data_IF_290325162965
#
_entry.id   IF_290325162965
#
_cell.length_a   1.000
_cell.length_b   1.000
_cell.length_c   1.000
_cell.angle_alpha   90.00
_cell.angle_beta   90.00
_cell.angle_gamma   90.00
#
_symmetry.space_group_name_H-M   'P 1'
#
loop_
_entity.id
_entity.type
_entity.pdbx_description
1 polymer ?
#
# COMPACT_ATOMS: atom_id res chain seq x y z
N UNK A 1 21.21 -13.95 -62.22
CA UNK A 1 20.06 -14.33 -61.30
C UNK A 1 20.29 -13.46 -60.06
N UNK A 2 21.55 -12.27 -59.69
CA UNK A 2 21.81 -11.18 -59.17
C UNK A 2 21.20 -10.21 -58.77
N UNK A 3 20.98 -9.54 -59.57
CA UNK A 3 20.33 -8.23 -59.49
C UNK A 3 18.45 -7.98 -58.93
N UNK A 4 18.10 -8.92 -59.30
CA UNK A 4 16.35 -9.45 -58.75
C UNK A 4 16.66 -9.64 -57.41
N UNK A 5 17.97 -10.46 -56.97
CA UNK A 5 18.02 -10.76 -55.31
C UNK A 5 18.62 -9.68 -55.06
N UNK A 6 19.54 -8.58 -55.50
CA UNK A 6 19.84 -7.45 -55.09
C UNK A 6 18.68 -6.32 -54.76
N UNK A 7 17.55 -6.28 -55.53
CA UNK A 7 16.22 -5.75 -55.43
C UNK A 7 15.26 -6.10 -54.14
N UNK A 8 15.11 -7.74 -54.65
CA UNK A 8 14.79 -8.17 -52.65
C UNK A 8 15.31 -8.12 -51.51
N UNK A 9 16.82 -8.35 -51.55
CA UNK A 9 17.49 -7.76 -50.46
C UNK A 9 17.09 -5.99 -49.97
N UNK A 10 17.11 -5.02 -51.38
CA UNK A 10 17.18 -3.80 -50.57
C UNK A 10 15.61 -3.83 -50.28
N UNK A 11 14.88 -4.16 -50.76
CA UNK A 11 13.57 -3.43 -50.48
C UNK A 11 13.43 -4.71 -49.07
N UNK A 12 13.33 -5.40 -48.93
CA UNK A 12 13.26 -6.32 -47.48
C UNK A 12 14.14 -5.22 -46.29
N UNK A 13 15.51 -4.79 -46.40
CA UNK A 13 15.76 -4.03 -45.93
C UNK A 13 15.65 -2.32 -45.72
N UNK A 14 14.68 -2.05 -46.64
CA UNK A 14 13.84 -0.84 -46.43
C UNK A 14 12.65 -1.21 -45.49
N UNK A 15 11.73 -2.28 -45.51
CA UNK A 15 11.16 -2.48 -44.77
C UNK A 15 11.35 -2.46 -43.37
N UNK A 16 12.68 -3.39 -43.30
CA UNK A 16 13.25 -3.66 -42.04
C UNK A 16 13.29 -2.11 -41.28
N UNK A 17 14.10 -1.65 -41.55
CA UNK A 17 14.39 -0.36 -41.84
C UNK A 17 12.99 0.92 -40.81
N UNK A 18 12.38 0.85 -41.40
CA UNK A 18 11.15 1.69 -41.78
C UNK A 18 10.66 1.16 -40.29
N UNK A 19 10.22 -0.12 -40.11
CA UNK A 19 9.86 -0.79 -38.59
C UNK A 19 10.58 -0.34 -37.54
N UNK A 20 11.94 -0.07 -37.62
CA UNK A 20 12.97 0.20 -36.65
C UNK A 20 12.84 1.63 -36.75
N UNK A 21 12.65 2.42 -37.66
CA UNK A 21 12.51 4.03 -37.34
C UNK A 21 11.07 4.49 -36.66
N UNK A 22 10.01 3.63 -36.87
CA UNK A 22 8.87 3.80 -36.27
C UNK A 22 8.62 3.47 -34.64
N UNK A 23 9.85 2.16 -34.32
CA UNK A 23 10.23 2.08 -33.45
C UNK A 23 10.97 2.88 -31.97
N UNK A 24 11.98 3.39 -33.03
CA UNK A 24 12.66 4.60 -32.21
C UNK A 24 11.78 6.22 -32.09
N UNK A 25 11.30 6.46 -33.42
CA UNK A 25 10.26 6.97 -33.06
C UNK A 25 9.10 7.54 -31.70
N UNK A 26 8.63 5.93 -31.74
CA UNK A 26 7.88 5.82 -31.09
C UNK A 26 8.23 5.62 -28.98
N UNK A 27 9.76 5.57 -29.00
CA UNK A 27 10.36 5.60 -28.14
C UNK A 27 10.81 7.32 -27.42
N UNK A 28 10.69 7.97 -28.60
CA UNK A 28 11.35 9.52 -28.42
C UNK A 28 9.67 10.15 -27.66
N UNK A 29 8.95 10.01 -28.56
CA UNK A 29 7.30 10.49 -28.49
C UNK A 29 7.16 10.12 -27.06
N UNK A 30 7.79 8.79 -26.03
CA UNK A 30 7.04 8.47 -24.68
C UNK A 30 8.23 8.71 -23.77
N UNK A 31 9.17 9.46 -24.12
CA UNK A 31 10.11 9.52 -23.50
C UNK A 31 9.87 10.75 -21.99
N UNK A 32 8.67 10.93 -21.76
CA UNK A 32 8.50 11.74 -20.77
C UNK A 32 7.09 11.33 -20.08
N UNK A 33 6.67 9.69 -20.68
CA UNK A 33 5.80 8.77 -19.90
C UNK A 33 6.23 7.84 -19.10
N UNK A 34 5.31 7.91 -17.86
CA UNK A 34 5.31 7.73 -16.55
C UNK A 34 5.29 6.27 -17.09
N UNK A 35 6.47 5.13 -16.44
CA UNK A 35 6.14 3.80 -16.65
C UNK A 35 6.28 3.47 -17.51
N UNK A 36 6.64 4.34 -18.96
CA UNK A 36 6.80 3.46 -20.43
C UNK A 36 8.43 2.75 -20.07
N UNK A 37 8.00 1.56 -21.26
CA UNK A 37 8.98 0.53 -21.23
C UNK A 37 9.46 0.73 -23.42
N UNK A 38 10.63 1.07 -22.90
CA UNK A 38 11.11 1.09 -24.36
C UNK A 38 10.92 -0.27 -25.42
N UNK A 39 10.82 -0.09 -26.95
CA UNK A 39 10.90 -1.39 -27.46
C UNK A 39 11.88 -1.18 -28.39
N UNK A 40 12.97 -2.10 -28.63
CA UNK A 40 14.10 -2.23 -29.83
C UNK A 40 13.70 -3.22 -30.88
N UNK A 41 13.77 -2.71 -32.53
CA UNK A 41 13.98 -3.77 -33.42
C UNK A 41 15.54 -4.69 -33.70
N UNK A 42 15.09 -5.65 -33.54
CA UNK A 42 15.59 -6.93 -33.91
C UNK A 42 15.83 -7.44 -35.17
N UNK A 43 16.84 -7.27 -36.07
CA UNK A 43 16.86 -8.18 -37.39
C UNK A 43 17.49 -9.29 -37.44
N UNK A 44 16.79 -10.13 -37.77
CA UNK A 44 16.89 -11.68 -38.47
C UNK A 44 17.31 -11.64 -39.84
N UNK A 45 18.09 -12.22 -40.48
CA UNK A 45 18.65 -12.38 -41.71
C UNK A 45 17.43 -14.02 -42.17
N UNK A 46 16.55 -13.48 -43.18
CA UNK A 46 16.17 -14.69 -44.28
C UNK A 46 17.51 -14.92 -45.08
N UNK A 47 17.20 -16.29 -44.77
CA UNK A 47 18.37 -17.21 -46.21
C UNK A 47 17.27 -17.95 -46.64
N UNK A 48 17.36 -17.42 -48.50
CA UNK A 48 16.70 -18.24 -49.14
C UNK A 48 17.24 -20.06 -49.04
N UNK A 49 16.69 -20.87 -48.91
CA UNK A 49 17.73 -22.45 -49.16
C UNK A 49 18.79 -22.44 -50.24
N UNK A 50 19.61 -23.20 -49.70
CA UNK A 50 21.44 -23.61 -49.98
C UNK A 50 20.72 -24.57 -51.47
N UNK A 51 21.46 -23.80 -51.99
CA UNK A 51 22.25 -25.04 -53.07
C UNK A 51 24.01 -24.78 -53.82
N UNK A 52 24.37 -25.72 -53.58
CA UNK A 52 25.82 -26.10 -54.07
C UNK A 52 27.00 -24.83 -53.34
N UNK A 53 28.23 -25.59 -52.55
CA UNK A 53 28.97 -25.02 -52.04
C UNK A 53 29.89 -24.20 -53.27
N UNK A 54 29.79 -22.62 -53.15
CA UNK A 54 30.72 -21.46 -54.04
C UNK A 54 29.31 -20.71 -54.78
N UNK A 55 28.28 -20.68 -54.63
CA UNK A 55 27.12 -20.24 -55.10
C UNK A 55 26.58 -18.94 -54.16
N UNK A 56 27.00 -17.48 -54.41
CA UNK A 56 26.24 -17.07 -53.73
C UNK A 56 24.62 -16.30 -53.98
N UNK A 57 24.11 -17.03 -52.72
CA UNK A 57 22.48 -16.79 -52.60
C UNK A 57 22.14 -15.32 -51.73
N UNK A 58 21.31 -14.60 -52.34
CA UNK A 58 20.83 -12.98 -51.68
C UNK A 58 19.89 -13.68 -50.97
N UNK A 59 19.74 -13.76 -49.58
CA UNK A 59 19.06 -13.07 -48.77
C UNK A 59 18.78 -12.24 -48.17
N UNK A 60 17.63 -12.24 -47.40
CA UNK A 60 16.68 -10.47 -47.35
C UNK A 60 17.07 -10.59 -45.75
N UNK A 61 16.40 -9.31 -45.24
CA UNK A 61 16.47 -9.14 -43.92
C UNK A 61 14.82 -8.53 -43.15
N UNK A 62 14.43 -9.12 -41.74
CA UNK A 62 12.98 -8.91 -41.49
C UNK A 62 13.35 -8.45 -40.07
N UNK A 63 12.96 -7.27 -39.57
CA UNK A 63 12.84 -6.45 -38.28
C UNK A 63 11.53 -7.56 -37.42
N UNK A 64 11.84 -7.52 -36.31
CA UNK A 64 10.47 -8.05 -35.66
C UNK A 64 11.02 -6.56 -34.39
N UNK A 65 9.85 -6.58 -33.43
CA UNK A 65 10.13 -5.78 -32.29
C UNK A 65 9.99 -6.85 -31.45
N UNK A 66 10.72 -6.50 -30.42
CA UNK A 66 11.45 -6.68 -29.03
C UNK A 66 10.79 -5.60 -27.89
N UNK A 67 10.10 -5.96 -26.99
CA UNK A 67 9.78 -5.03 -25.30
C UNK A 67 10.29 -5.32 -24.89
N UNK A 68 10.99 -4.16 -24.33
CA UNK A 68 12.20 -4.20 -22.61
C UNK A 68 11.24 -4.33 -21.55
N UNK A 69 10.60 -4.73 -21.24
CA UNK A 69 9.15 -4.64 -19.79
C UNK A 69 9.89 -4.83 -18.93
N UNK A 70 10.88 -5.99 -19.06
CA UNK A 70 11.82 -6.39 -17.44
C UNK A 70 12.71 -5.39 -16.95
N UNK A 71 13.39 -4.15 -17.87
CA UNK A 71 14.10 -3.28 -17.79
C UNK A 71 13.42 -1.74 -16.61
N UNK A 72 14.08 -1.74 -15.29
CA UNK A 72 13.56 -0.98 -14.59
C UNK A 72 14.03 0.46 -14.99
N UNK A 73 13.16 1.46 -14.67
CA UNK A 73 13.57 2.83 -15.02
C UNK A 73 14.56 3.66 -13.84
N UNK A 74 14.94 4.91 -14.21
CA UNK A 74 15.04 5.81 -12.54
C UNK A 74 12.91 6.14 -11.91
N UNK A 75 13.38 5.98 -10.46
CA UNK A 75 12.69 6.33 -9.88
C UNK A 75 12.70 8.03 -9.39
N UNK A 76 11.57 8.73 -9.59
CA UNK A 76 11.59 9.71 -9.28
C UNK A 76 10.86 10.77 -8.54
N UNK A 77 11.10 11.14 -7.37
CA UNK A 77 9.83 11.01 -6.27
C UNK A 77 8.64 12.49 -6.33
N UNK A 78 8.18 11.83 -6.08
CA UNK A 78 6.42 12.71 -6.36
C UNK A 78 6.08 13.13 -4.88
N UNK A 79 5.04 14.61 -4.84
CA UNK A 79 4.58 14.93 -3.90
C UNK A 79 3.05 14.25 -3.93
N UNK A 80 2.76 13.50 -4.68
CA UNK A 80 1.17 13.03 -4.70
C UNK A 80 1.46 11.49 -3.96
N UNK A 81 1.11 11.44 -2.81
CA UNK A 81 0.77 10.30 -1.82
C UNK A 81 0.40 9.19 -2.26
N UNK A 82 -0.28 9.23 -3.79
CA UNK A 82 -0.85 7.82 -4.17
C UNK A 82 -0.23 7.66 -5.43
N UNK A 83 0.59 8.53 -5.72
CA UNK A 83 2.09 8.31 -6.54
C UNK A 83 3.17 6.86 -6.13
N UNK A 84 3.10 5.99 -7.10
CA UNK A 84 3.55 4.35 -6.91
C UNK A 84 4.07 4.23 -7.52
N UNK A 85 5.71 3.38 -6.88
CA UNK A 85 6.77 3.09 -7.98
C UNK A 85 6.92 1.38 -7.35
N UNK A 86 7.17 1.08 -8.52
CA UNK A 86 7.88 -0.87 -8.19
C UNK A 86 8.92 -0.60 -8.09
N UNK A 87 10.18 -1.12 -7.27
CA UNK A 87 11.15 -1.67 -7.28
C UNK A 87 11.65 -3.02 -7.15
N UNK A 88 12.46 -3.24 -8.50
CA UNK A 88 12.31 -4.43 -9.14
C UNK A 88 11.16 -4.99 -10.00
N UNK A 89 10.65 -6.83 -9.52
CA UNK A 89 10.24 -7.15 -10.06
C UNK A 89 8.83 -6.87 -9.88
N UNK A 90 7.83 -6.97 -11.01
CA UNK A 90 6.52 -6.55 -10.50
C UNK A 90 5.56 -5.41 -10.87
N UNK A 91 4.34 -6.14 -11.07
CA UNK A 91 3.32 -5.21 -12.01
C UNK A 91 2.29 -4.97 -11.22
N UNK A 92 1.78 -3.58 -11.15
CA UNK A 92 0.40 -3.22 -10.38
C UNK A 92 -0.74 -3.68 -11.19
N UNK A 93 -1.68 -4.58 -10.34
CA UNK A 93 -2.43 -5.13 -11.36
C UNK A 93 -3.81 -4.11 -10.77
N UNK A 94 -4.18 -3.69 -12.95
CA UNK A 94 -5.37 -2.91 -12.62
C UNK A 94 -6.81 -3.45 -13.54
N UNK A 95 -7.92 -2.86 -13.51
CA UNK A 95 -8.53 -3.45 -14.39
C UNK A 95 -9.45 -1.99 -14.95
N UNK A 96 -10.07 -2.53 -15.91
CA UNK A 96 -11.03 -1.57 -17.04
C UNK A 96 -12.45 -1.23 -15.93
N UNK A 97 -13.17 -2.06 -15.19
CA UNK A 97 -13.95 -1.32 -14.34
C UNK A 97 -13.90 -2.15 -12.93
N UNK A 98 -14.46 -1.10 -12.15
CA UNK A 98 -14.22 -1.10 -10.90
C UNK A 98 -14.78 -2.26 -9.92
N UNK A 99 -15.73 -2.90 -10.70
CA UNK A 99 -17.23 -3.74 -10.18
C UNK A 99 -15.50 -5.31 -10.06
N UNK A 100 -15.27 -5.44 -9.40
CA UNK A 100 -14.50 -6.34 -9.00
C UNK A 100 -14.00 -7.79 -10.02
N UNK A 101 -12.80 -8.17 -10.17
CA UNK A 101 -12.49 -9.36 -10.97
C UNK A 101 -13.17 -10.32 -11.05
N UNK A 102 -14.70 -10.64 -11.07
CA UNK A 102 -14.55 -12.04 -10.93
C UNK A 102 -14.07 -13.25 -12.25
N UNK A 103 -12.93 -13.76 -11.40
CA UNK A 103 -12.11 -14.63 -12.09
C UNK A 103 -11.60 -14.72 -13.95
N UNK A 104 -12.31 -14.14 -14.65
CA UNK A 104 -12.14 -14.26 -16.08
C UNK A 104 -12.39 -12.72 -17.10
N UNK A 105 -12.45 -11.95 -16.29
CA UNK A 105 -12.54 -10.44 -16.32
C UNK A 105 -11.20 -9.38 -16.68
N UNK A 106 -10.50 -9.48 -17.67
CA UNK A 106 -9.04 -8.52 -18.33
C UNK A 106 -8.57 -7.86 -17.03
N UNK A 107 -7.83 -8.61 -16.08
CA UNK A 107 -7.01 -8.43 -15.26
C UNK A 107 -5.73 -7.51 -16.49
N UNK A 108 -5.05 -6.11 -16.09
CA UNK A 108 -4.31 -5.53 -16.56
C UNK A 108 -3.41 -5.39 -15.98
N UNK A 109 -2.10 -5.23 -16.62
CA UNK A 109 -0.95 -4.90 -15.63
C UNK A 109 -0.03 -3.46 -16.23
N UNK A 110 0.10 -2.78 -15.19
CA UNK A 110 0.76 -1.83 -15.27
C UNK A 110 2.23 -1.49 -14.70
N UNK A 111 3.15 -0.86 -15.15
CA UNK A 111 4.30 0.22 -14.48
C UNK A 111 3.99 1.37 -14.00
N UNK A 112 3.01 2.17 -14.74
CA UNK A 112 2.29 3.27 -14.21
C UNK A 112 2.20 3.23 -13.10
N UNK A 113 2.47 3.77 -12.08
CA UNK A 113 1.65 3.85 -10.82
C UNK A 113 1.20 5.86 -10.42
N UNK A 114 0.86 6.76 -11.57
CA UNK A 114 0.09 7.51 -11.69
C UNK A 114 -1.02 7.30 -10.99
N UNK A 115 -1.39 7.23 -9.82
CA UNK A 115 -3.16 6.89 -9.33
C UNK A 115 -3.32 8.42 -8.91
N UNK A 116 -4.56 8.27 -9.31
CA UNK A 116 -5.59 9.81 -8.40
C UNK A 116 -6.89 9.61 -8.46
N UNK A 117 -7.65 9.73 -7.15
CA UNK A 117 -9.09 9.53 -6.61
C UNK A 117 -9.91 10.10 -7.82
N UNK A 118 -10.70 9.22 -8.15
CA UNK A 118 -11.97 9.40 -9.07
C UNK A 118 -13.04 10.22 -8.17
N UNK A 119 -14.04 10.81 -8.89
CA UNK A 119 -15.30 11.19 -7.88
C UNK A 119 -16.02 9.92 -7.72
N UNK A 120 -15.61 9.19 -7.36
CA UNK A 120 -16.69 7.94 -7.15
C UNK A 120 -15.96 7.56 -5.39
N UNK A 121 -14.81 7.92 -5.95
CA UNK A 121 -13.60 7.65 -4.70
C UNK A 121 -12.25 6.42 -4.91
N UNK A 122 -12.09 6.25 -6.69
CA UNK A 122 -11.66 4.81 -6.82
C UNK A 122 -10.44 5.61 -7.19
N UNK A 123 -8.76 4.18 -6.83
CA UNK A 123 -8.13 5.22 -7.52
C UNK A 123 -7.87 4.75 -8.45
N UNK A 124 -7.56 5.62 -9.83
CA UNK A 124 -7.57 5.58 -10.97
C UNK A 124 -6.00 5.78 -11.75
N UNK A 125 -5.67 5.52 -12.69
CA UNK A 125 -4.57 6.00 -12.99
C UNK A 125 -4.72 7.00 -14.18
N UNK A 126 -4.02 7.51 -14.79
CA UNK A 126 -3.65 8.38 -15.86
C UNK A 126 -4.29 7.88 -17.27
N UNK A 127 -3.99 6.43 -17.38
CA UNK A 127 -4.30 5.71 -18.26
C UNK A 127 -6.43 5.31 -18.44
N UNK A 128 -6.53 5.37 -17.07
CA UNK A 128 -7.58 5.28 -16.85
C UNK A 128 -8.95 3.87 -16.09
N UNK A 129 -7.51 3.27 -15.79
CA UNK A 129 -7.55 1.89 -15.15
C UNK A 129 -7.54 2.02 -13.55
N UNK A 130 -8.65 1.24 -12.88
CA UNK A 130 -8.48 0.94 -11.68
C UNK A 130 -7.63 0.14 -11.02
N UNK A 131 -7.23 0.82 -9.88
CA UNK A 131 -6.02 -0.14 -9.29
C UNK A 131 -6.92 -0.83 -8.44
N UNK A 132 -6.13 -2.22 -8.46
CA UNK A 132 -6.43 -3.31 -7.20
C UNK A 132 -5.92 -3.83 -6.33
N UNK A 133 -6.41 -4.41 -5.13
CA UNK A 133 -5.69 -4.55 -4.14
C UNK A 133 -7.00 -5.83 -3.18
N UNK A 134 -6.17 -6.88 -2.54
CA UNK A 134 -6.77 -7.14 -1.51
C UNK A 134 -7.28 -6.06 0.03
N UNK A 135 -8.39 -6.95 0.12
CA UNK A 135 -9.17 -6.12 1.41
C UNK A 135 -8.39 -6.48 2.57
N UNK A 136 -7.67 -5.49 3.41
CA UNK A 136 -7.28 -5.92 4.87
C UNK A 136 -8.49 -6.11 5.65
N UNK A 137 -8.54 -7.15 6.32
CA UNK A 137 -9.48 -6.89 7.94
C UNK A 137 -8.55 -6.17 8.86
N UNK A 138 -9.66 -5.86 10.18
CA UNK A 138 -9.38 -5.20 11.06
C UNK A 138 -8.26 -5.69 11.72
N UNK A 139 -7.69 -7.15 11.69
CA UNK A 139 -6.57 -7.63 12.35
C UNK A 139 -5.33 -7.48 11.50
N UNK A 140 -5.08 -7.07 10.34
CA UNK A 140 -4.10 -6.90 9.40
C UNK A 140 -3.96 -7.98 8.80
N UNK A 141 -4.75 -8.96 8.63
CA UNK A 141 -4.74 -10.50 7.63
C UNK A 141 -5.27 -10.16 6.44
N UNK A 142 -5.10 -10.76 5.48
CA UNK A 142 -5.37 -10.78 4.16
C UNK A 142 -5.98 -11.81 3.55
N UNK A 143 -6.79 -11.52 2.71
CA UNK A 143 -7.77 -12.92 2.12
C UNK A 143 -7.26 -14.56 1.72
N UNK A 144 -7.56 -15.23 2.55
CA UNK A 144 -6.48 -16.59 1.97
C UNK A 144 -6.81 -16.89 0.99
N UNK A 145 -7.55 -16.39 -0.39
CA UNK A 145 -7.97 -16.51 -1.39
C UNK A 145 -7.13 -15.40 -2.21
N UNK A 146 -5.81 -15.40 -3.07
CA UNK A 146 -4.82 -14.79 -3.50
C UNK A 146 -5.94 -14.10 -4.70
N UNK A 147 -7.26 -14.30 -5.24
CA UNK A 147 -7.87 -13.62 -6.39
C UNK A 147 -8.26 -12.92 -6.08
N UNK A 148 -9.01 -12.97 -4.79
CA UNK A 148 -10.34 -11.89 -4.37
C UNK A 148 -9.58 -10.57 -4.43
N UNK A 149 -9.78 -9.92 -5.64
CA UNK A 149 -9.38 -8.79 -5.75
C UNK A 149 -10.27 -7.82 -6.02
N UNK A 150 -10.23 -6.40 -5.26
CA UNK A 150 -11.30 -5.61 -4.88
C UNK A 150 -10.49 -4.48 -5.53
N UNK A 151 -11.02 -3.20 -5.98
CA UNK A 151 -10.76 -2.01 -6.73
C UNK A 151 -10.88 -1.11 -5.66
N UNK A 152 -10.01 -0.38 -5.08
CA UNK A 152 -9.04 0.62 -4.01
C UNK A 152 -10.05 1.56 -4.32
N UNK A 153 -11.83 1.88 -3.13
CA UNK A 153 -12.29 2.64 -3.16
C UNK A 153 -11.91 3.74 -1.76
N UNK A 154 -11.35 4.71 -1.75
CA UNK A 154 -11.27 5.77 -0.69
C UNK A 154 -12.63 6.45 0.21
N UNK A 155 -13.80 6.82 -0.36
CA UNK A 155 -14.95 7.31 0.17
C UNK A 155 -15.47 5.94 0.89
N UNK A 156 -15.28 4.86 0.79
CA UNK A 156 -16.21 3.45 1.42
C UNK A 156 -15.17 3.43 2.48
N UNK A 157 -13.81 4.17 2.97
CA UNK A 157 -13.18 3.83 3.58
C UNK A 157 -13.86 4.90 4.73
N UNK A 158 -15.20 5.08 5.38
CA UNK A 158 -15.89 5.68 6.15
C UNK A 158 -15.45 6.19 7.74
N UNK A 159 -14.91 7.33 8.12
CA UNK A 159 -14.24 7.06 9.24
C UNK A 159 -15.32 6.43 10.61
N UNK A 160 -14.37 5.38 10.72
CA UNK A 160 -15.08 4.48 12.51
C UNK A 160 -14.35 5.23 13.56
N UNK A 161 -15.34 5.74 14.13
CA UNK A 161 -15.40 5.49 16.00
C UNK A 161 -14.54 4.41 16.47
N UNK A 162 -13.78 4.43 17.15
CA UNK A 162 -12.99 3.39 17.95
C UNK A 162 -13.41 3.05 19.42
N UNK A 163 -14.15 2.54 19.76
CA UNK A 163 -14.87 2.18 21.26
C UNK A 163 -13.15 1.86 22.29
N UNK A 164 -13.14 2.57 23.03
CA UNK A 164 -11.97 2.54 23.90
C UNK A 164 -12.35 0.80 24.47
N UNK A 165 -10.81 -0.02 24.70
CA UNK A 165 -10.61 -1.66 24.48
C UNK A 165 -9.42 -1.00 25.98
N UNK A 166 -8.24 -0.61 25.80
CA UNK A 166 -7.55 -0.30 26.70
C UNK A 166 -7.00 1.01 27.42
N UNK A 167 -6.78 1.22 28.40
CA UNK A 167 -6.45 2.21 29.34
C UNK A 167 -5.14 2.04 29.65
N UNK A 168 -3.82 2.44 29.05
CA UNK A 168 -2.61 2.33 29.94
C UNK A 168 -2.50 3.69 31.15
N UNK A 169 -2.21 3.23 32.14
CA UNK A 169 -1.93 4.63 32.78
C UNK A 169 -0.78 4.60 33.68
N UNK A 170 0.33 5.73 34.23
CA UNK A 170 1.19 5.69 34.32
C UNK A 170 1.31 6.75 35.47
N UNK A 171 1.14 6.55 37.46
CA UNK A 171 1.12 7.19 37.87
C UNK A 171 1.85 6.58 39.35
N UNK A 172 2.37 7.71 39.71
CA UNK A 172 3.36 7.91 41.10
C UNK A 172 2.25 7.95 42.41
N UNK A 173 2.12 6.99 43.22
CA UNK A 173 0.97 7.18 44.50
C UNK A 173 1.75 7.60 45.40
N UNK A 174 1.87 8.58 46.52
CA UNK A 174 2.77 8.78 47.83
C UNK A 174 2.78 8.01 48.97
N UNK A 175 3.93 7.20 49.05
CA UNK A 175 3.54 5.96 49.94
C UNK A 175 3.77 6.44 51.42
N UNK A 176 3.86 7.98 51.60
CA UNK A 176 4.02 8.53 52.97
C UNK A 176 2.08 9.06 53.40
N UNK A 177 1.14 8.78 52.45
CA UNK A 177 -0.37 9.02 52.62
C UNK A 177 -0.57 8.17 54.03
N UNK A 178 -1.71 8.99 54.32
CA UNK A 178 -2.43 8.07 55.79
C UNK A 178 -3.33 7.55 55.56
N UNK A 179 -3.63 6.34 55.64
CA UNK A 179 -4.41 5.10 55.49
C UNK A 179 -5.72 5.43 55.97
N UNK A 180 -6.29 5.28 55.41
CA UNK A 180 -7.93 5.68 55.67
C UNK A 180 -8.54 4.16 55.95
N UNK A 181 -8.30 3.37 57.02
CA UNK A 181 -8.79 1.98 57.30
C UNK A 181 -10.67 1.88 57.31
N UNK A 182 -10.85 2.77 57.44
CA UNK A 182 -12.51 3.16 57.32
C UNK A 182 -13.15 2.71 56.24
N UNK A 183 -12.22 2.89 54.93
CA UNK A 183 -13.06 3.03 53.47
C UNK A 183 -13.73 1.82 53.06
N UNK A 184 -14.84 1.83 52.70
CA UNK A 184 -15.44 1.30 52.06
C UNK A 184 -15.54 1.06 49.99
N UNK A 185 -16.31 0.34 49.19
CA UNK A 185 -16.32 0.11 48.03
C UNK A 185 -17.43 1.12 47.62
N UNK A 186 -17.27 2.05 46.96
CA UNK A 186 -18.44 3.52 46.66
C UNK A 186 -18.16 4.22 47.94
N UNK A 187 -17.21 4.50 48.91
CA UNK A 187 -17.59 5.73 49.50
C UNK A 187 -16.89 7.56 48.67
N UNK A 188 -15.94 6.93 47.42
CA UNK A 188 -15.39 7.98 47.32
C UNK A 188 -16.12 8.53 45.60
N UNK A 189 -17.20 7.59 45.43
CA UNK A 189 -17.93 7.90 44.58
C UNK A 189 -19.29 8.75 45.35
N UNK A 190 -19.64 8.18 46.66
CA UNK A 190 -20.84 8.77 47.55
C UNK A 190 -20.16 10.12 48.09
N UNK A 191 -18.75 10.36 48.33
CA UNK A 191 -18.82 11.51 48.71
C UNK A 191 -18.07 11.61 50.31
N UNK A 192 -18.64 9.92 50.68
CA UNK A 192 -18.05 10.11 52.24
C UNK A 192 -16.77 10.06 52.46
N UNK A 193 -15.64 9.39 51.88
CA UNK A 193 -14.39 10.06 51.66
C UNK A 193 -13.93 10.78 50.72
N UNK A 194 -12.86 12.08 51.29
CA UNK A 194 -12.24 11.98 49.98
C UNK A 194 -10.77 11.78 49.05
N UNK A 195 -11.32 11.23 47.93
CA UNK A 195 -10.12 10.60 47.24
C UNK A 195 -8.04 11.40 47.40
N UNK A 196 -7.70 10.63 47.81
CA UNK A 196 -6.29 11.12 48.01
C UNK A 196 -5.67 11.40 47.29
N UNK A 197 -6.06 11.08 45.42
CA UNK A 197 -5.59 11.03 44.08
C UNK A 197 -6.89 10.79 43.09
N UNK A 198 -7.37 11.67 42.98
CA UNK A 198 -8.13 11.44 41.32
C UNK A 198 -7.79 12.01 39.92
N UNK A 199 -8.14 11.68 38.97
CA UNK A 199 -7.70 12.24 37.89
C UNK A 199 -8.94 11.55 36.83
N UNK A 200 -9.15 12.25 36.03
CA UNK A 200 -10.46 12.37 34.98
C UNK A 200 -9.94 11.87 33.78
N UNK A 201 -10.22 10.81 33.26
CA UNK A 201 -10.10 9.98 31.96
C UNK A 201 -11.02 10.09 30.85
N UNK A 202 -10.53 10.77 29.42
CA UNK A 202 -11.62 10.90 28.67
C UNK A 202 -11.84 9.44 27.69
N UNK A 203 -13.25 8.82 27.97
CA UNK A 203 -13.06 7.17 26.96
C UNK A 203 -13.86 7.42 26.15
N UNK A 204 -13.97 6.19 25.40
CA UNK A 204 -14.69 7.09 23.70
C UNK A 204 -15.88 5.29 23.50
N UNK A 205 -17.17 5.91 23.32
CA UNK A 205 -17.49 4.62 23.08
C UNK A 205 -17.91 4.49 21.66
N UNK A 206 -18.71 2.87 21.34
CA UNK A 206 -18.70 2.80 20.41
C UNK A 206 -19.36 3.99 18.98
N UNK A 207 -20.31 4.66 19.44
CA UNK A 207 -20.65 5.53 18.41
C UNK A 207 -19.77 6.70 18.15
N UNK A 208 -18.51 7.13 18.88
CA UNK A 208 -17.78 7.99 18.55
C UNK A 208 -18.02 9.05 20.07
N UNK A 209 -19.19 8.84 21.01
CA UNK A 209 -18.91 9.61 21.85
C UNK A 209 -17.61 10.22 23.10
N UNK A 210 -17.38 11.32 23.46
CA UNK A 210 -16.31 11.13 24.20
C UNK A 210 -17.41 10.62 25.94
N UNK A 211 -17.06 10.04 26.53
CA UNK A 211 -17.35 9.82 28.00
C UNK A 211 -16.39 10.08 28.95
N UNK A 212 -16.66 10.80 30.27
CA UNK A 212 -15.99 11.17 31.43
C UNK A 212 -16.18 10.05 31.95
N UNK A 213 -14.48 9.27 32.61
CA UNK A 213 -14.62 8.21 33.58
C UNK A 213 -13.32 9.21 35.14
N UNK A 214 -13.27 9.26 35.76
CA UNK A 214 -12.71 9.36 36.88
C UNK A 214 -11.78 8.39 37.50
N UNK A 215 -10.75 8.33 37.68
CA UNK A 215 -10.07 7.30 38.49
C UNK A 215 -9.85 7.48 40.01
N UNK A 216 -10.27 7.58 41.15
CA UNK A 216 -10.17 7.84 42.34
C UNK A 216 -9.16 6.75 43.23
N UNK A 217 -8.51 7.28 43.67
CA UNK A 217 -7.34 6.34 44.51
C UNK A 217 -7.40 6.37 46.19
N UNK A 218 -6.97 5.90 47.12
CA UNK A 218 -7.34 5.74 48.56
C UNK A 218 -6.42 4.88 49.23
N UNK A 219 -5.41 5.15 50.13
CA UNK A 219 -4.58 4.18 50.84
C UNK A 219 -5.43 3.33 51.79
N UNK A 220 -5.82 2.17 52.09
CA UNK A 220 -6.11 1.36 52.91
C UNK A 220 -5.20 1.25 54.23
N UNK A 221 -3.94 0.11 53.46
CA UNK A 221 -3.17 -0.17 54.25
C UNK A 221 -1.71 -0.01 53.46
N UNK A 222 -0.63 -0.14 54.67
CA UNK A 222 0.99 -0.48 54.46
C UNK A 222 1.13 -0.93 52.93
N UNK A 223 1.32 -0.28 51.71
CA UNK A 223 1.55 -1.08 50.49
C UNK A 223 0.01 -1.66 49.70
N UNK A 224 -1.06 -0.70 50.19
CA UNK A 224 -2.36 -1.11 49.41
C UNK A 224 -2.85 -0.08 49.59
N UNK A 225 -3.64 0.16 48.01
CA UNK A 225 -4.30 1.12 47.68
C UNK A 225 -5.57 0.51 47.19
N UNK A 226 -6.63 1.11 47.41
CA UNK A 226 -7.96 0.77 46.67
C UNK A 226 -8.21 1.81 45.89
N UNK A 227 -8.56 1.98 44.65
CA UNK A 227 -9.22 2.30 43.39
C UNK A 227 -10.92 2.49 43.08
N UNK A 228 -11.33 3.26 42.79
CA UNK A 228 -12.76 3.60 42.54
C UNK A 228 -12.47 3.48 40.92
N UNK A 229 -13.54 3.00 39.86
CA UNK A 229 -13.51 3.64 38.43
C UNK A 229 -14.77 4.06 38.53
N UNK A 230 -14.98 5.85 38.66
CA UNK A 230 -16.08 6.35 38.51
C UNK A 230 -16.74 7.11 37.29
N UNK A 231 -18.01 6.63 36.93
CA UNK A 231 -18.65 7.78 35.58
C UNK A 231 -18.63 8.96 36.12
N UNK A 232 -18.26 9.93 35.18
CA UNK A 232 -18.64 11.55 36.02
C UNK A 232 -20.06 11.61 34.89
N UNK A 233 -20.24 11.43 34.15
CA UNK A 233 -21.46 11.73 33.15
C UNK A 233 -22.78 11.02 33.86
N UNK A 234 -24.27 11.30 33.18
CA UNK A 234 -25.23 11.24 33.95
C UNK A 234 -25.52 9.37 33.97
N UNK A 235 -25.44 9.20 35.29
CA UNK A 235 -25.70 7.99 35.58
C UNK A 235 -26.81 7.12 35.36
N UNK A 236 -27.98 8.01 35.06
CA UNK A 236 -28.73 7.23 34.27
C UNK A 236 -28.07 6.28 32.80
N UNK A 237 -27.43 6.71 32.23
CA UNK A 237 -26.72 6.15 30.68
C UNK A 237 -25.94 5.07 31.32
N UNK A 238 -25.58 4.53 32.65
CA UNK A 238 -24.99 3.30 33.18
C UNK A 238 -26.02 2.83 33.75
N UNK A 239 -27.39 2.54 34.12
CA UNK A 239 -28.21 1.68 34.14
C UNK A 239 -28.82 2.60 35.77
N UNK A 240 -28.38 3.63 36.25
CA UNK A 240 -29.11 4.17 37.45
C UNK A 240 -27.46 4.19 38.41
N UNK A 241 -27.62 4.97 39.39
CA UNK A 241 -26.68 5.62 40.75
C UNK A 241 -26.39 4.66 41.33
N UNK A 242 -26.77 3.22 41.19
CA UNK A 242 -26.50 2.03 41.95
C UNK A 242 -25.42 1.12 41.00
N UNK A 243 -25.23 1.76 39.81
CA UNK A 243 -24.30 1.04 39.02
C UNK A 243 -22.40 1.80 38.99
N UNK A 244 -22.96 3.36 40.30
CA UNK A 244 -21.10 3.80 40.05
C UNK A 244 -20.89 3.74 41.13
N UNK A 245 -19.98 3.46 41.86
CA UNK A 245 -18.91 3.10 41.03
C UNK A 245 -18.64 1.99 39.49
N UNK A 246 -18.68 1.98 38.82
CA UNK A 246 -18.67 1.11 37.74
C UNK A 246 -17.71 0.12 38.04
N UNK A 247 -16.58 0.03 38.57
CA UNK A 247 -15.38 -1.18 38.99
C UNK A 247 -14.95 -0.65 40.08
N UNK A 248 -14.53 -1.19 41.04
CA UNK A 248 -13.51 -0.90 42.47
C UNK A 248 -12.87 -2.03 42.33
N UNK A 249 -11.14 -1.74 42.75
CA UNK A 249 -10.35 -2.96 43.25
C UNK A 249 -9.14 -2.25 44.14
N UNK A 250 -8.34 -3.41 44.37
CA UNK A 250 -7.05 -3.02 45.39
C UNK A 250 -5.88 -3.47 44.60
N UNK A 251 -5.18 -2.35 44.48
CA UNK A 251 -3.83 -2.17 44.06
C UNK A 251 -2.63 -2.75 45.33
N UNK A 252 -2.08 -3.80 45.38
CA UNK A 252 -0.75 -3.72 46.40
C UNK A 252 0.34 -3.49 45.83
N UNK A 253 1.42 -3.22 46.32
CA UNK A 253 2.83 -3.05 46.12
C UNK A 253 3.99 -3.81 46.63
N UNK A 254 5.06 -4.06 46.05
CA UNK A 254 6.24 -4.60 46.79
C UNK A 254 7.15 -3.61 47.62
N UNK A 255 8.07 -4.29 48.45
CA UNK A 255 8.92 -3.30 49.21
C UNK A 255 9.84 -2.32 48.45
N UNK A 256 10.11 -2.32 47.36
CA UNK A 256 10.74 -1.47 46.19
C UNK A 256 10.08 -0.02 45.56
N UNK A 257 8.68 0.05 45.70
CA UNK A 257 7.58 0.67 45.51
C UNK A 257 7.05 0.15 44.31
N UNK A 258 7.45 -0.87 43.55
CA UNK A 258 6.97 -1.63 42.12
C UNK A 258 5.32 -2.33 42.83
N UNK A 259 4.84 -2.43 41.28
CA UNK A 259 3.07 -3.30 41.55
C UNK A 259 3.31 -4.85 41.26
N UNK A 260 2.76 -5.05 42.93
CA UNK A 260 2.55 -6.71 42.91
C UNK A 260 1.40 -7.16 42.30
N UNK A 261 -0.10 -6.69 42.56
CA UNK A 261 -1.16 -6.96 42.76
C UNK A 261 -2.03 -6.05 41.62
N UNK A 262 -2.34 -6.10 40.73
CA UNK A 262 -2.99 -7.85 40.28
C UNK A 262 -1.75 -8.43 39.47
N UNK A 263 -1.95 -9.32 39.29
CA UNK A 263 -0.86 -10.37 38.40
C UNK A 263 -0.83 -10.79 37.29
N UNK A 264 -1.42 -9.39 36.86
CA UNK A 264 -1.30 -9.55 35.38
C UNK A 264 -1.09 -7.73 34.93
N UNK A 265 -0.80 -7.17 35.88
CA UNK A 265 -1.17 -5.87 35.50
C UNK A 265 -2.32 -4.94 35.48
N UNK A 266 -3.53 -5.68 34.94
CA UNK A 266 -4.56 -5.16 33.84
C UNK A 266 -6.00 -5.85 34.89
N UNK A 267 -6.83 -4.95 34.92
CA UNK A 267 -7.96 -4.70 35.80
C UNK A 267 -8.95 -4.94 34.20
N UNK A 268 -9.96 -5.78 34.38
CA UNK A 268 -11.31 -5.59 33.14
C UNK A 268 -12.52 -4.81 34.12
N UNK A 269 -12.63 -4.04 33.33
CA UNK A 269 -13.91 -3.09 33.43
C UNK A 269 -14.79 -2.46 32.74
N UNK A 270 -16.02 -3.24 33.02
CA UNK A 270 -16.83 -3.34 31.79
C UNK A 270 -18.20 -2.08 32.47
N UNK A 271 -18.30 -1.07 31.34
CA UNK A 271 -19.26 -0.20 31.43
C UNK A 271 -20.89 -0.51 31.10
N UNK A 272 -21.36 -0.89 32.03
CA UNK A 272 -22.77 -1.57 31.32
C UNK A 272 -23.71 -0.14 30.98
N UNK A 273 -23.50 0.33 29.89
CA UNK A 273 -24.68 1.43 29.24
C UNK A 273 -25.79 0.64 29.10
N UNK A 274 -26.61 1.59 29.76
CA UNK A 274 -28.10 1.56 29.93
C UNK A 274 -28.60 1.40 28.41
N UNK A 275 -29.33 -0.16 28.12
CA UNK A 275 -30.43 0.62 26.86
C UNK A 275 -30.85 1.40 26.09
N UNK A 276 -31.27 2.65 26.97
CA UNK A 276 -31.94 3.46 26.84
C UNK A 276 -30.62 4.44 25.44
N UNK A 277 -29.49 4.19 26.32
CA UNK A 277 -28.50 5.04 25.37
C UNK A 277 -28.10 4.72 23.90
N UNK A 278 -28.30 3.21 23.71
CA UNK A 278 -28.64 2.55 22.69
C UNK A 278 -26.88 2.15 22.06
N UNK A 279 -26.20 2.09 23.24
CA UNK A 279 -24.99 1.52 23.10
C UNK A 279 -24.83 -0.01 23.61
N UNK A 280 -23.82 -0.85 23.29
CA UNK A 280 -23.75 -1.66 23.75
C UNK A 280 -22.83 -2.07 24.94
N UNK A 281 -23.11 -2.61 25.65
CA UNK A 281 -21.77 -2.94 27.18
C UNK A 281 -20.51 -2.96 26.46
N UNK A 282 -19.17 -2.06 27.43
CA UNK A 282 -18.27 -1.58 26.54
C UNK A 282 -17.00 -2.06 28.02
N UNK A 283 -16.04 -3.37 27.29
CA UNK A 283 -15.02 -3.86 28.37
C UNK A 283 -14.00 -2.93 28.08
N UNK A 284 -13.17 -2.57 28.84
CA UNK A 284 -12.55 -1.79 28.97
C UNK A 284 -11.19 -2.02 30.24
N UNK A 285 -10.05 -2.42 29.53
CA UNK A 285 -8.74 -2.98 29.90
C UNK A 285 -7.95 -1.80 30.60
N UNK A 286 -8.43 -1.94 32.09
CA UNK A 286 -7.48 -0.95 32.20
C UNK A 286 -6.14 -1.73 33.03
N UNK A 287 -5.27 -1.15 32.49
CA UNK A 287 -3.08 -1.55 32.28
C UNK A 287 -3.22 -0.70 33.47
N UNK A 288 -2.45 -1.08 34.71
CA UNK A 288 -1.56 -0.09 35.89
C UNK A 288 -0.01 -0.88 35.29
N UNK A 289 0.07 -1.04 34.35
CA UNK A 289 1.58 -2.23 34.36
C UNK A 289 1.97 -3.03 34.48
N UNK A 290 3.36 -3.50 34.28
CA UNK A 290 3.86 -5.05 34.41
C UNK A 290 4.34 -4.88 36.28
N UNK A 291 3.69 -6.31 36.66
CA UNK A 291 3.83 -6.19 38.17
C UNK A 291 5.94 -6.72 38.21
N UNK A 292 6.05 -6.16 39.33
CA UNK A 292 7.78 -6.19 39.73
C UNK A 292 8.49 -5.01 38.40
N UNK A 293 8.09 -4.87 37.92
CA UNK A 293 8.44 -3.37 37.19
C UNK A 293 8.15 -2.20 37.65
N UNK A 294 9.43 -0.94 37.41
CA UNK A 294 9.09 0.19 37.53
C UNK A 294 8.41 1.07 36.34
N UNK A 295 7.60 -0.01 35.63
CA UNK A 295 6.38 0.51 34.36
C UNK A 295 5.23 0.43 34.67
N UNK A 296 4.91 1.50 35.39
CA UNK A 296 3.21 1.49 35.59
C UNK A 296 3.02 2.47 36.52
N UNK A 297 1.92 2.38 37.29
CA UNK A 297 1.52 2.55 38.71
C UNK A 297 2.78 2.24 39.81
N UNK A 298 3.10 3.24 40.34
CA UNK A 298 4.44 2.93 41.16
C UNK A 298 3.93 3.69 42.65
N UNK A 299 4.73 3.37 43.45
CA UNK A 299 4.07 3.62 45.19
C UNK A 299 5.49 4.39 45.94
N UNK A 300 5.90 5.21 45.36
CA UNK A 300 7.40 6.05 45.70
C UNK A 300 6.29 6.87 46.45
N UNK A 301 8.02 7.66 47.47
CA UNK A 301 7.54 8.83 48.71
C UNK A 301 7.46 10.20 48.21
N UNK A 302 7.18 10.58 47.10
CA UNK A 302 6.91 12.03 46.23
C UNK A 302 5.10 11.92 45.87
N UNK A 303 4.57 13.16 46.22
CA UNK A 303 3.79 14.14 45.79
C UNK A 303 2.73 13.05 44.64
N UNK A 304 1.65 12.43 44.75
CA UNK A 304 0.53 11.31 43.75
C UNK A 304 0.63 12.63 42.79
N UNK A 305 0.96 11.80 41.32
CA UNK A 305 0.93 12.43 40.18
C UNK A 305 0.70 11.61 38.99
N UNK A 306 -0.10 11.91 38.12
CA UNK A 306 -0.20 11.12 36.95
C UNK A 306 0.74 11.52 35.76
N UNK A 307 1.89 10.68 35.57
CA UNK A 307 2.78 10.81 34.59
C UNK A 307 2.36 10.90 33.11
N UNK A 308 1.46 9.94 32.69
CA UNK A 308 0.88 9.54 31.53
C UNK A 308 -0.38 8.56 31.55
N UNK A 309 -1.29 9.13 30.70
CA UNK A 309 -2.00 8.57 30.55
C UNK A 309 -2.59 8.32 29.01
N UNK A 310 -2.97 7.10 28.30
CA UNK A 310 -2.96 6.95 26.83
C UNK A 310 -4.31 5.73 26.99
N UNK A 311 -5.59 6.03 26.26
CA UNK A 311 -6.60 5.18 25.65
C UNK A 311 -6.42 4.77 24.18
N UNK A 312 -6.84 4.15 23.83
CA UNK A 312 -6.62 3.49 22.20
C UNK A 312 -8.17 3.95 21.65
N UNK A 313 -9.15 4.33 22.33
CA UNK A 313 -9.77 4.89 21.74
C UNK A 313 -10.07 6.15 20.77
N UNK A 314 -11.20 6.32 19.68
CA UNK A 314 -10.90 7.33 19.08
C UNK A 314 -12.47 8.02 19.10
N UNK A 315 -12.15 9.30 18.68
CA UNK A 315 -13.70 10.14 18.27
C UNK A 315 -13.91 9.65 16.24
N UNK A 316 -15.03 9.99 16.27
CA UNK A 316 -15.21 9.62 14.73
C UNK A 316 -14.45 11.00 14.51
N UNK A 317 -13.25 10.23 13.34
CA UNK A 317 -12.49 10.54 12.68
C UNK A 317 -12.99 11.14 10.88
N UNK A 318 -12.88 11.98 9.89
CA UNK A 318 -12.59 11.96 8.48
C UNK A 318 -11.66 11.80 8.33
N UNK A 319 -11.17 10.85 6.76
CA UNK A 319 -10.07 10.52 6.04
C UNK A 319 -9.54 11.84 5.94
N UNK A 320 -7.90 11.88 6.47
CA UNK A 320 -7.39 13.19 5.87
C UNK A 320 -6.15 12.48 5.43
N UNK A 321 -5.72 11.67 4.87
CA UNK A 321 -5.06 10.90 3.62
C UNK A 321 -4.65 9.31 4.14
N UNK A 322 -3.68 9.35 3.16
CA UNK A 322 -3.07 7.85 2.77
C UNK A 322 -2.48 7.64 2.66
N UNK A 323 -1.22 6.62 3.38
CA UNK A 323 -0.02 6.30 2.73
C UNK A 323 0.16 4.89 2.67
N UNK A 324 1.07 5.02 1.80
CA UNK A 324 1.14 3.26 1.05
C UNK A 324 2.34 2.75 1.74
N UNK A 325 2.88 1.55 2.44
CA UNK A 325 4.15 1.12 2.49
C UNK A 325 5.36 0.43 1.41
N UNK A 326 6.49 0.48 1.83
CA UNK A 326 6.92 -0.83 1.43
C UNK A 326 7.19 -1.80 0.75
N UNK A 327 5.55 -2.70 1.87
CA UNK A 327 5.36 -3.84 2.15
C UNK A 327 3.87 -4.20 0.64
N UNK A 328 2.95 -3.06 0.78
CA UNK A 328 1.69 -3.09 0.31
C UNK A 328 0.86 -2.20 0.95
N UNK A 329 0.80 -2.30 1.84
CA UNK A 329 -0.03 -1.96 2.91
C UNK A 329 -0.44 -0.45 2.73
N UNK A 330 -1.55 -0.09 2.45
CA UNK A 330 -2.39 0.54 2.31
C UNK A 330 -3.18 1.51 3.24
N UNK A 331 -2.76 2.81 4.41
CA UNK A 331 -3.25 2.73 5.61
C UNK A 331 -3.84 4.17 5.40
N UNK A 332 -4.96 4.12 5.83
CA UNK A 332 -6.11 5.03 6.18
C UNK A 332 -5.65 6.37 7.04
N UNK A 333 -4.73 7.27 6.94
CA UNK A 333 -4.75 8.38 8.32
C UNK A 333 -6.00 8.99 8.39
N UNK A 334 -6.45 9.00 9.36
CA UNK A 334 -7.79 9.76 10.13
C UNK A 334 -7.34 11.13 10.77
N UNK A 335 -8.14 12.36 10.65
CA UNK A 335 -7.87 13.16 11.85
C UNK A 335 -8.32 12.50 13.26
N UNK A 336 -8.16 12.17 13.37
CA UNK A 336 -8.68 11.58 14.65
C UNK A 336 -7.16 10.69 15.32
N UNK A 337 -6.34 11.21 14.19
CA UNK A 337 -5.03 10.64 14.38
C UNK A 337 -4.59 8.62 14.14
N UNK A 338 -5.85 7.67 14.40
CA UNK A 338 -6.04 6.40 14.22
C UNK A 338 -5.61 6.74 12.60
N UNK A 339 -4.56 5.53 12.70
CA UNK A 339 -4.08 4.73 11.70
C UNK A 339 -4.99 3.27 11.25
N UNK A 340 -5.24 3.19 9.91
CA UNK A 340 -6.17 1.58 9.67
C UNK A 340 -5.56 0.86 8.21
N UNK A 341 -4.82 -0.05 8.61
CA UNK A 341 -4.27 -1.05 7.25
C UNK A 341 -5.56 -1.14 6.39
N UNK A 342 -5.85 -0.78 5.56
CA UNK A 342 -7.16 -0.83 4.61
C UNK A 342 -6.94 -2.02 3.28
N UNK A 343 -6.08 -1.69 2.60
CA UNK A 343 -6.06 -2.64 1.48
C UNK A 343 -4.13 -3.14 1.09
N UNK A 344 -4.07 -4.08 0.69
CA UNK A 344 -2.46 -4.78 0.88
C UNK A 344 -2.49 -5.22 -0.97
N UNK A 345 -1.77 -3.93 -1.77
CA UNK A 345 -1.38 -4.19 -2.74
C UNK A 345 -0.24 -5.29 -3.34
N UNK A 346 -1.19 -6.13 -4.24
CA UNK A 346 -0.32 -7.15 -5.09
C UNK A 346 0.25 -6.65 -6.41
N UNK A 347 1.69 -7.10 -6.48
CA UNK A 347 2.54 -7.07 -7.31
C UNK A 347 2.09 -8.58 -8.17
N UNK A 348 2.16 -8.79 -9.47
CA UNK A 348 2.16 -9.36 -10.18
C UNK A 348 3.24 -9.75 -11.05
N UNK A 349 4.16 -11.03 -10.56
CA UNK A 349 4.93 -11.21 -11.64
C UNK A 349 4.90 -12.57 -12.48
N UNK A 350 5.39 -12.61 -13.40
CA UNK A 350 5.51 -13.20 -14.77
C UNK A 350 7.08 -14.03 -15.24
N UNK A 351 6.98 -15.47 -15.45
CA UNK A 351 8.40 -16.02 -16.18
C UNK A 351 8.73 -15.24 -17.15
N UNK A 352 7.73 -14.63 -18.05
CA UNK A 352 8.62 -13.72 -18.87
C UNK A 352 7.87 -12.74 -19.66
N UNK A 353 7.69 -11.32 -18.68
CA UNK A 353 7.34 -10.19 -19.06
C UNK A 353 7.43 -9.52 -20.23
N UNK A 354 8.67 -9.69 -20.85
CA UNK A 354 9.02 -9.31 -22.11
C UNK A 354 7.70 -9.96 -23.40
N UNK A 355 7.16 -11.62 -23.10
CA UNK A 355 6.10 -11.77 -24.17
C UNK A 355 4.69 -10.96 -23.57
N UNK A 356 4.64 -9.89 -22.47
CA UNK A 356 2.89 -9.32 -22.17
C UNK A 356 3.39 -8.61 -23.56
N UNK A 357 1.59 -8.38 -24.49
CA UNK A 357 1.01 -7.40 -25.13
C UNK A 357 0.72 -6.13 -24.33
N UNK A 358 1.15 -5.32 -25.28
CA UNK A 358 1.00 -4.01 -24.66
C UNK A 358 -0.42 -3.78 -25.06
N UNK A 359 -1.43 -3.29 -24.21
CA UNK A 359 -2.45 -2.60 -24.16
C UNK A 359 -2.00 -0.97 -24.19
N UNK A 360 -3.61 -0.34 -24.68
CA UNK A 360 -3.69 0.83 -24.03
C UNK A 360 -3.03 1.59 -22.83
N UNK A 361 -2.39 2.97 -22.99
CA UNK A 361 -2.49 3.84 -21.77
C UNK A 361 -1.48 2.82 -20.73
N UNK A 362 -0.67 2.45 -20.92
CA UNK A 362 1.23 1.28 -21.02
C UNK A 362 0.38 0.22 -19.85
N UNK A 363 -0.57 -0.13 -20.07
CA UNK A 363 -0.82 -1.43 -19.67
C UNK A 363 -0.51 -2.86 -20.26
N UNK A 364 -0.24 -3.52 -19.97
CA UNK A 364 0.33 -5.00 -20.63
C UNK A 364 -1.10 -6.51 -19.98
N UNK A 365 -1.34 -6.98 -21.08
CA UNK A 365 -1.80 -8.44 -21.10
C UNK A 365 -1.14 -9.54 -21.54
N UNK A 366 -1.42 -10.58 -20.44
CA UNK A 366 -1.25 -11.68 -20.74
C UNK A 366 -1.29 -12.34 -21.71
N UNK A 367 -0.10 -12.95 -22.68
CA UNK A 367 -0.11 -13.60 -23.69
C UNK A 367 0.31 -15.30 -23.28
N UNK A 368 -0.01 -15.98 -24.14
CA UNK A 368 0.88 -17.81 -23.81
C UNK A 368 2.26 -17.68 -24.00
N UNK A 369 2.81 -16.30 -24.39
CA UNK A 369 4.39 -16.03 -24.49
C UNK A 369 4.92 -16.16 -22.98
N UNK A 370 3.86 -14.99 -22.07
CA UNK A 370 4.33 -14.55 -21.09
C UNK A 370 4.63 -15.45 -19.95
N UNK A 371 3.36 -16.76 -20.17
CA UNK A 371 3.10 -17.17 -19.07
C UNK A 371 1.98 -17.46 -18.63
N UNK A 372 1.28 -17.75 -17.09
CA UNK A 372 0.62 -17.44 -15.81
C UNK A 372 1.44 -16.51 -15.18
N UNK A 373 0.55 -15.13 -14.58
CA UNK A 373 0.88 -14.45 -13.34
C UNK A 373 0.60 -15.03 -12.44
N UNK A 374 1.46 -14.83 -11.50
CA UNK A 374 1.65 -15.24 -10.14
C UNK A 374 1.61 -13.46 -8.78
N UNK A 375 -0.22 -13.66 -8.62
CA UNK A 375 -0.13 -12.86 -7.26
C UNK A 375 0.98 -12.98 -6.23
N UNK A 376 1.78 -11.98 -6.07
CA UNK A 376 2.47 -11.75 -4.61
C UNK A 376 3.14 -10.70 -4.18
N UNK A 377 3.24 -10.91 -2.52
CA UNK A 377 3.30 -9.95 -1.39
C UNK A 377 4.49 -9.11 -2.07
N UNK A 378 5.02 -7.82 -1.92
CA UNK A 378 5.66 -6.88 -2.29
C UNK A 378 7.03 -7.65 -1.11
N UNK A 379 8.64 -7.93 -1.99
CA UNK A 379 9.54 -7.86 -1.42
C UNK A 379 9.42 -9.40 -0.92
N UNK A 380 8.31 -10.69 -1.15
CA UNK A 380 8.13 -11.71 -1.01
C UNK A 380 8.37 -12.76 -2.46
N UNK A 381 8.70 -13.66 -2.81
CA UNK A 381 8.76 -14.51 -3.55
C UNK A 381 9.23 -14.38 -5.11
N UNK A 382 10.27 -13.34 -4.85
CA UNK A 382 10.55 -12.58 -6.36
C UNK A 382 10.32 -11.34 -6.50
N UNK A 383 8.76 -10.88 -5.92
CA UNK A 383 8.90 -9.69 -6.35
C UNK A 383 9.26 -8.60 -5.49
N UNK A 384 9.45 -7.54 -6.71
CA UNK A 384 10.42 -6.33 -6.10
C UNK A 384 9.44 -5.74 -4.22
N UNK A 385 9.83 -4.45 -3.68
CA UNK A 385 9.32 -3.98 -3.13
C UNK A 385 8.73 -2.35 -4.05
N UNK A 386 8.06 -2.08 -3.01
CA UNK A 386 7.27 -0.75 -3.46
C UNK A 386 7.50 0.57 -3.09
N UNK A 387 8.06 1.45 -3.60
CA UNK A 387 8.05 2.86 -3.31
C UNK A 387 7.15 3.79 -3.37
N UNK A 388 6.67 4.06 -2.20
CA UNK A 388 5.67 5.30 -1.86
C UNK A 388 5.74 6.89 -2.26
N UNK A 389 5.45 7.67 -2.79
CA UNK A 389 5.81 8.76 -3.13
C UNK A 389 6.38 9.17 -4.74
N UNK A 390 6.58 7.77 -5.49
CA UNK A 390 7.58 8.16 -6.30
C UNK A 390 7.03 7.74 -7.52
N UNK A 391 7.19 7.74 -8.80
CA UNK A 391 7.18 7.04 -10.05
C UNK A 391 7.80 6.39 -10.96
N UNK A 392 7.72 5.40 -11.47
CA UNK A 392 9.22 5.17 -12.56
C UNK A 392 9.11 5.77 -14.21
N UNK A 393 10.17 6.82 -14.28
CA UNK A 393 10.49 7.53 -15.48
C UNK A 393 10.38 6.50 -16.37
N UNK A 394 10.16 7.03 -17.71
CA UNK A 394 10.96 5.49 -19.25
C UNK A 394 12.06 5.21 -18.95
N UNK A 395 12.06 4.42 -19.51
CA UNK A 395 13.41 3.53 -19.91
C UNK A 395 14.06 3.45 -20.83
N UNK A 396 13.55 4.77 -21.53
CA UNK A 396 13.93 5.70 -23.17
C UNK A 396 15.07 6.40 -22.88
N UNK A 397 16.49 5.96 -23.29
CA UNK A 397 17.28 7.15 -23.16
C UNK A 397 17.71 7.65 -24.57
N UNK A 398 17.51 9.27 -24.33
CA UNK A 398 17.01 9.87 -25.51
C UNK A 398 18.46 10.11 -26.31
N UNK A 399 19.51 9.80 -26.05
CA UNK A 399 20.71 10.26 -26.77
C UNK A 399 20.87 8.85 -27.62
N UNK A 400 20.84 7.56 -26.53
CA UNK A 400 20.97 6.28 -27.63
C UNK A 400 19.60 6.05 -28.77
N UNK A 401 18.46 6.56 -28.47
CA UNK A 401 17.65 6.62 -29.36
C UNK A 401 17.69 7.67 -30.67
N UNK A 402 18.77 8.65 -30.38
CA UNK A 402 18.85 9.82 -32.18
C UNK A 402 20.00 9.57 -32.09
N UNK A 403 20.86 8.65 -31.74
CA UNK A 403 22.03 7.61 -32.28
C UNK A 403 21.33 6.69 -33.12
N UNK A 404 20.44 6.06 -32.84
CA UNK A 404 20.02 4.69 -33.42
C UNK A 404 18.99 5.22 -34.62
N UNK A 405 18.20 6.61 -34.46
CA UNK A 405 17.38 7.03 -35.86
C UNK A 405 18.58 7.39 -36.62
N UNK A 406 19.87 8.32 -36.37
CA UNK A 406 20.88 8.27 -37.66
C UNK A 406 21.04 7.27 -38.07
N UNK A 407 21.63 6.26 -37.58
CA UNK A 407 21.92 5.01 -37.83
C UNK A 407 20.73 4.51 -38.92
N UNK A 408 19.85 3.91 -38.49
CA UNK A 408 18.59 3.83 -39.43
C UNK A 408 18.07 4.42 -40.44
N UNK A 409 18.31 5.60 -40.25
CA UNK A 409 18.44 6.82 -41.25
C UNK A 409 19.20 6.76 -42.35
N UNK A 410 20.33 6.52 -41.91
CA UNK A 410 21.93 6.01 -43.28
C UNK A 410 21.11 4.89 -43.74
N UNK A 411 20.97 3.50 -43.31
CA UNK A 411 20.55 2.01 -43.44
C UNK A 411 19.56 2.21 -44.44
N UNK A 412 18.42 2.69 -43.90
CA UNK A 412 17.42 3.33 -45.20
C UNK A 412 17.31 3.38 -46.17
N UNK A 413 18.50 4.78 -45.90
CA UNK A 413 18.91 6.12 -47.71
C UNK A 413 20.28 4.95 -48.34
N UNK A 414 20.52 4.12 -47.77
CA UNK A 414 21.78 3.01 -48.58
C UNK A 414 20.74 2.37 -49.29
N UNK A 415 19.42 1.68 -48.50
CA UNK A 415 18.88 0.44 -48.77
C UNK A 415 18.55 0.94 -50.35
N UNK A 416 17.64 2.65 -50.38
CA UNK A 416 17.39 3.15 -51.52
C UNK A 416 18.08 3.06 -52.69
N UNK A 417 19.18 3.40 -52.19
CA UNK A 417 20.27 3.38 -53.25
C UNK A 417 20.55 1.51 -54.11
N UNK A 418 20.52 1.05 -53.16
CA UNK A 418 20.84 -0.04 -53.86
C UNK A 418 19.71 -0.99 -54.87
N UNK A 419 18.23 -0.18 -54.45
CA UNK A 419 17.13 -0.46 -55.60
C UNK A 419 17.15 0.29 -56.77
N UNK A 420 17.39 1.74 -56.34
CA UNK A 420 17.96 2.89 -57.44
C UNK A 420 19.22 1.83 -58.53
N UNK A 421 19.97 1.90 -58.16
CA UNK A 421 21.28 1.46 -59.35
C UNK A 421 20.86 -0.24 -59.90
N UNK A 422 19.98 -0.99 -58.89
CA UNK A 422 19.46 -2.16 -59.32
C UNK A 422 18.64 -1.70 -60.47
N UNK A 423 17.60 -0.82 -60.39
CA UNK A 423 16.93 -0.44 -60.92
C UNK A 423 16.99 0.23 -62.55
N UNK A 424 18.11 0.93 -62.43
CA UNK A 424 19.23 1.67 -63.43
C UNK A 424 19.81 0.30 -64.39
N UNK A 425 19.88 -0.49 -63.97
CA UNK A 425 21.53 -1.77 -64.38
C UNK A 425 20.19 -2.25 -65.21
N UNK A 426 18.67 -2.37 -64.77
CA UNK A 426 17.87 -3.50 -65.56
C UNK A 426 17.50 -2.74 -66.84
N UNK A 427 17.05 -1.30 -66.61
CA UNK A 427 16.81 -0.75 -67.55
C UNK A 427 17.73 -0.48 -68.73
N UNK A 428 18.95 -0.38 -68.46
CA UNK A 428 20.27 -0.60 -69.54
C UNK A 428 19.81 -2.06 -69.73
N UNK A 429 20.21 -3.25 -69.35
CA UNK A 429 19.94 -4.32 -69.77
C UNK A 429 18.62 -4.56 -70.57
N UNK A 430 17.68 -4.17 -70.34
CA UNK A 430 16.42 -4.04 -71.44
C UNK A 430 16.74 -3.21 -72.96
N UNK A 431 17.28 -1.86 -72.72
CA UNK A 431 17.93 -1.05 -73.43
C UNK A 431 19.19 -1.62 -74.77
N UNK A 432 19.75 -2.82 -74.01
CA UNK A 432 20.97 -3.39 -74.95
C UNK A 432 20.00 -4.56 -75.68
N UNK A 433 18.63 -4.87 -75.32
CA UNK A 433 18.22 -5.80 -75.87
C UNK A 433 17.59 -5.88 -76.91
N UNK A 434 16.99 -4.31 -77.65
CA UNK A 434 15.93 -3.28 -78.70
C UNK A 434 17.51 -2.96 -79.13
#
# INVERSE_FOLDING_TARGET
MSLYGALFTGVSSLSANSRALGITSNNIANVNTVGYKSSQAQFSTILASTTAAGTFSSGGVRAGTQQLIDRQGLLQISESATDLAVNGNGFFVVAETPSGASASTDLLFTRSGSFTQDSEGYLRNSAGYYLMGWPVDDQGEIPSNRNDLTAINLNQLTGTAEATTEVSLRANLQSSETAETTYVAGDMNAGTIDPQFERTLEVYDSQGGAQEVRLSFVKTAANTWAYEVIYDGDPANIGGAGSNPIATGTLTFNSDGTLATPAGGTASVTIPWAAASGLAAQSITVDFGEPGEAVGVTQYDSTSTLISSTVNGALFGGLSGVSIDEEGYLTALFDNGVQRQVFKLPLATFQNANGLSAATGNAYVRTDESGNYSLLEAKTGGAGSMASQALESSTVDLAKEFTDLITTQRAYSAATRIVTTSDQMLEELIRIKN
#
